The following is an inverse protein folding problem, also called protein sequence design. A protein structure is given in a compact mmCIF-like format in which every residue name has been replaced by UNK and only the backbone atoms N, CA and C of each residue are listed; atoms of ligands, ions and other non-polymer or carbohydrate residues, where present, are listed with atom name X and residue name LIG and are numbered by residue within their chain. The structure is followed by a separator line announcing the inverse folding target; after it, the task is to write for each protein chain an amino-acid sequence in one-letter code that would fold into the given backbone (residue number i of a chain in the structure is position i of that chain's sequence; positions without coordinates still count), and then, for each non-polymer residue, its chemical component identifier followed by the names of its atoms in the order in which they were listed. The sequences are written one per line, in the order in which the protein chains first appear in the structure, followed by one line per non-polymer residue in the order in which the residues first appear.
data_IF_824524524738
#
_entry.id   IF_824524524738
#
_cell.length_a   1.000
_cell.length_b   1.000
_cell.length_c   1.000
_cell.angle_alpha   90.00
_cell.angle_beta   90.00
_cell.angle_gamma   90.00
#
_symmetry.space_group_name_H-M   'P 1'
#
loop_
_entity.id
_entity.type
_entity.pdbx_description
1 polymer ?
#
# COMPACT_ATOMS: atom_id res chain seq x y z
N UNK A 1 -19.39 18.68 6.86
CA UNK A 1 -19.06 18.33 7.05
C UNK A 1 -18.54 17.46 7.22
N UNK A 2 -18.23 16.96 7.63
CA UNK A 2 -17.62 16.22 7.98
C UNK A 2 -16.66 15.78 7.42
N UNK A 3 -15.46 15.62 7.09
CA UNK A 3 -14.46 15.21 6.47
C UNK A 3 -14.64 13.79 6.94
N UNK A 4 -14.50 12.95 6.41
CA UNK A 4 -14.24 11.10 6.22
C UNK A 4 -12.67 11.92 7.04
N UNK A 5 -12.29 11.07 7.82
CA UNK A 5 -10.76 10.79 8.40
C UNK A 5 -10.38 9.36 7.89
N UNK A 6 -9.82 9.25 6.72
CA UNK A 6 -8.58 8.55 6.32
C UNK A 6 -7.68 8.26 6.56
N UNK A 7 -7.13 7.00 6.94
CA UNK A 7 -6.24 6.46 7.10
C UNK A 7 -4.97 5.43 6.43
N UNK A 8 -4.31 5.59 6.12
CA UNK A 8 -3.92 4.49 5.52
C UNK A 8 -2.24 3.91 6.14
N UNK A 9 -2.02 2.64 6.41
CA UNK A 9 -1.11 2.56 7.42
C UNK A 9 -0.15 1.32 6.59
N UNK A 10 1.15 1.09 6.67
CA UNK A 10 1.39 -0.09 5.99
C UNK A 10 2.57 -0.50 7.01
N UNK A 11 2.41 -1.90 7.48
CA UNK A 11 3.23 -2.54 8.24
C UNK A 11 3.11 -3.84 7.91
N UNK A 12 4.51 -4.89 8.16
CA UNK A 12 5.42 -4.50 9.23
C UNK A 12 6.80 -3.71 8.73
N UNK A 13 7.84 -2.78 8.89
CA UNK A 13 8.36 -2.22 8.23
C UNK A 13 9.55 -2.64 8.78
N UNK A 14 10.73 -2.82 8.89
CA UNK A 14 10.95 -3.90 7.41
C UNK A 14 9.90 -4.93 7.46
N UNK A 15 10.02 -5.61 6.19
CA UNK A 15 8.93 -6.81 6.21
C UNK A 15 10.31 -8.00 5.36
N UNK A 16 9.44 -9.59 5.49
CA UNK A 16 10.12 -10.24 5.18
C UNK A 16 9.32 -10.73 3.56
N UNK A 17 8.23 -10.81 3.99
CA UNK A 17 7.60 -11.57 3.07
C UNK A 17 6.01 -10.79 2.85
N UNK A 18 5.51 -10.25 3.07
CA UNK A 18 4.28 -9.56 3.41
C UNK A 18 4.17 -7.74 3.80
N UNK A 19 3.78 -7.14 2.85
CA UNK A 19 3.23 -6.14 3.66
C UNK A 19 1.50 -5.82 3.92
N UNK A 20 1.16 -5.49 4.58
CA UNK A 20 0.34 -5.10 5.38
C UNK A 20 -0.67 -3.69 5.13
N UNK A 21 -1.31 -3.54 4.37
CA UNK A 21 -1.75 -2.38 4.59
C UNK A 21 -3.52 -2.24 4.97
N UNK A 22 -3.21 -1.29 6.05
CA UNK A 22 -4.56 -1.05 6.44
C UNK A 22 -5.23 0.15 6.00
N UNK A 23 -6.30 0.29 5.47
CA UNK A 23 -7.29 1.30 5.12
C UNK A 23 -8.03 1.71 6.00
N UNK A 24 -8.19 2.70 6.76
CA UNK A 24 -9.94 3.78 7.48
C UNK A 24 -10.36 4.68 6.51
N UNK A 25 -11.91 4.48 6.67
CA UNK A 25 -12.18 5.72 5.90
C UNK A 25 -12.29 5.76 4.18
N UNK A 26 -11.72 4.86 3.60
CA UNK A 26 -11.79 4.01 2.30
C UNK A 26 -13.20 3.38 1.78
N UNK A 27 -14.61 3.44 2.91
CA UNK A 27 -15.17 2.25 1.96
C UNK A 27 -15.94 2.80 0.79
N UNK A 28 -16.21 1.80 0.02
CA UNK A 28 -16.88 2.95 -1.58
C UNK A 28 -15.93 2.31 -2.12
N UNK A 29 -14.84 2.79 -2.18
CA UNK A 29 -13.58 3.44 -3.03
C UNK A 29 -12.19 2.39 -3.52
N UNK A 30 -12.02 2.41 -4.73
CA UNK A 30 -11.39 1.80 -5.02
C UNK A 30 -9.92 2.40 -5.03
N UNK A 31 -8.59 1.29 -4.46
CA UNK A 31 -7.31 2.06 -4.85
C UNK A 31 -6.38 1.40 -5.48
N UNK A 32 -5.27 1.97 -6.25
CA UNK A 32 -4.41 1.18 -6.72
C UNK A 32 -2.86 1.36 -6.34
N UNK A 33 -2.16 0.15 -5.87
CA UNK A 33 -1.09 0.41 -5.16
C UNK A 33 -0.21 0.13 -6.18
N UNK A 34 1.10 0.47 -6.05
CA UNK A 34 2.18 0.19 -7.10
C UNK A 34 3.49 0.41 -6.29
N UNK A 35 4.02 -0.45 -5.97
CA UNK A 35 5.49 -0.46 -5.54
C UNK A 35 6.53 -0.28 -6.72
N UNK A 36 7.57 0.22 -6.46
CA UNK A 36 8.50 0.89 -7.37
C UNK A 36 9.79 1.04 -6.64
N UNK A 37 10.75 0.10 -7.07
CA UNK A 37 11.81 0.08 -6.53
C UNK A 37 12.74 1.70 -6.74
N UNK A 38 14.34 1.43 -6.53
CA UNK A 38 14.98 2.61 -6.43
C UNK A 38 14.88 3.39 -7.48
N UNK A 39 14.93 2.28 -8.91
CA UNK A 39 15.39 2.55 -10.07
C UNK A 39 14.12 3.84 -10.43
N UNK A 40 13.16 3.74 -10.06
CA UNK A 40 11.51 4.24 -10.31
C UNK A 40 10.89 3.35 -11.22
N UNK A 41 11.08 1.92 -11.17
CA UNK A 41 10.45 0.85 -12.18
C UNK A 41 9.59 0.08 -11.04
N UNK A 42 7.97 0.35 -12.07
CA UNK A 42 7.28 0.09 -11.07
C UNK A 42 7.25 -1.86 -11.08
N UNK A 43 7.64 -2.75 -9.68
CA UNK A 43 7.40 -4.12 -10.00
C UNK A 43 6.34 -4.33 -9.98
N UNK A 44 5.08 -3.83 -9.29
CA UNK A 44 3.85 -4.46 -9.01
C UNK A 44 2.45 -3.72 -8.64
N UNK A 45 1.64 -3.90 -9.36
CA UNK A 45 0.41 -3.33 -9.23
C UNK A 45 -0.52 -4.08 -9.11
N UNK A 46 -1.54 -3.31 -7.91
CA UNK A 46 -2.44 -4.05 -7.42
C UNK A 46 -3.72 -2.98 -7.24
N UNK A 47 -4.74 -3.52 -7.74
CA UNK A 47 -6.07 -2.83 -7.03
C UNK A 47 -6.95 -3.12 -5.98
N UNK A 48 -7.29 -2.64 -5.62
CA UNK A 48 -8.37 -3.26 -4.41
C UNK A 48 -9.76 -2.32 -3.92
N UNK A 49 -10.45 -2.72 -3.77
CA UNK A 49 -11.85 -1.70 -3.45
C UNK A 49 -12.56 -2.44 -2.19
N UNK A 50 -12.57 -1.31 -1.27
CA UNK A 50 -12.59 -1.29 0.10
C UNK A 50 -14.16 -1.73 0.36
N UNK A 51 -14.64 -2.36 0.78
CA UNK A 51 -16.21 -2.69 1.01
C UNK A 51 -16.59 -2.47 2.58
N UNK A 52 -15.64 -1.80 3.23
CA UNK A 52 -15.92 -1.28 4.64
C UNK A 52 -15.16 -0.21 5.18
N UNK A 53 -15.56 0.93 6.43
CA UNK A 53 -14.85 1.56 6.50
C UNK A 53 -13.56 0.86 6.94
N UNK A 54 -13.56 -0.22 7.56
CA UNK A 54 -11.48 -0.69 7.66
C UNK A 54 -11.73 -1.90 7.21
N UNK A 55 -10.57 -1.84 6.46
CA UNK A 55 -10.01 -2.97 5.45
C UNK A 55 -8.54 -3.71 5.60
N UNK A 56 -8.29 -4.55 5.58
CA UNK A 56 -6.73 -4.57 5.19
C UNK A 56 -6.74 -5.52 3.99
N UNK A 57 -5.48 -5.34 3.26
CA UNK A 57 -5.24 -6.05 1.89
C UNK A 57 -3.71 -6.38 2.31
N UNK A 58 -3.02 -7.23 1.45
CA UNK A 58 -1.60 -7.62 1.58
C UNK A 58 -1.04 -7.44 0.13
N UNK A 59 0.53 -7.09 0.37
CA UNK A 59 0.72 -6.88 -0.52
C UNK A 59 2.01 -8.13 -1.24
N UNK A 60 2.20 -9.07 -1.83
CA UNK A 60 3.40 -10.26 -1.41
C UNK A 60 4.28 -9.77 -1.96
N UNK A 61 5.62 -9.87 -1.23
CA UNK A 61 6.65 -9.52 -1.71
C UNK A 61 8.09 -10.84 -1.41
N UNK A 62 7.49 -11.86 -1.21
CA UNK A 62 8.68 -12.60 -0.96
C UNK A 62 9.02 -13.21 -1.95
N UNK A 63 8.99 -12.81 -3.38
CA UNK A 63 10.05 -12.89 -4.39
C UNK A 63 11.04 -12.08 -4.64
N UNK A 64 10.78 -11.11 -3.93
CA UNK A 64 11.56 -9.62 -4.44
C UNK A 64 12.97 -9.63 -3.87
N UNK A 65 13.72 -9.08 -3.98
CA UNK A 65 15.23 -8.86 -3.87
C UNK A 65 14.68 -7.87 -2.56
N UNK A 66 15.66 -8.12 -1.18
CA UNK A 66 15.76 -6.91 -0.28
C UNK A 66 16.45 -5.98 -0.53
N UNK A 67 15.65 -4.99 -0.21
CA UNK A 67 16.35 -3.73 -0.44
C UNK A 67 15.00 -2.42 -0.13
N UNK A 68 14.93 -1.41 -0.87
CA UNK A 68 14.46 -0.87 -0.30
C UNK A 68 13.14 0.08 -1.38
N UNK A 69 11.86 -0.10 -1.41
CA UNK A 69 11.14 0.14 -2.22
C UNK A 69 10.05 1.37 -1.61
N UNK A 70 9.27 1.98 -2.21
CA UNK A 70 8.21 3.12 -2.68
C UNK A 70 7.14 2.26 -2.84
N UNK A 71 6.42 2.14 -1.94
CA UNK A 71 4.41 1.52 -2.14
C UNK A 71 3.55 2.94 -2.23
N UNK A 72 3.14 3.30 -3.79
CA UNK A 72 2.33 4.40 -4.13
C UNK A 72 0.82 3.68 -3.80
N UNK A 73 -0.44 4.61 -2.94
CA UNK A 73 -1.61 4.35 -3.18
C UNK A 73 -2.10 5.69 -3.76
N UNK A 74 -3.00 5.21 -4.71
CA UNK A 74 -4.18 6.48 -4.83
C UNK A 74 -5.69 6.02 -5.29
N UNK A 75 -6.26 6.83 -4.78
CA UNK A 75 -8.34 6.60 -4.98
C UNK A 75 -8.55 7.38 -6.20
N UNK A 76 -7.17 7.55 -7.33
CA UNK A 76 -7.71 8.76 -7.57
C UNK A 76 -7.90 10.13 -7.85
N UNK A 77 -7.88 10.87 -6.51
CA UNK A 77 -7.88 12.02 -5.73
C UNK A 77 -6.77 12.14 -5.33
N UNK A 78 -6.12 11.57 -4.47
CA UNK A 78 -5.28 12.30 -3.30
C UNK A 78 -4.53 10.60 -3.37
N UNK A 79 -3.29 10.87 -2.85
CA UNK A 79 -1.81 10.10 -3.04
C UNK A 79 -1.06 9.57 -1.81
N UNK A 80 -1.01 8.34 -1.39
CA UNK A 80 0.15 8.41 -0.54
C UNK A 80 1.18 7.46 -0.92
N UNK A 81 2.25 7.75 0.11
CA UNK A 81 3.89 7.33 -0.50
C UNK A 81 4.39 7.05 1.12
N UNK A 82 4.59 5.65 0.58
CA UNK A 82 5.26 4.88 2.26
C UNK A 82 6.56 4.18 1.82
N UNK A 83 7.51 4.32 2.74
CA UNK A 83 8.97 3.51 2.18
C UNK A 83 8.46 2.04 2.52
N UNK A 84 9.38 1.21 1.99
CA UNK A 84 9.07 -0.17 2.35
C UNK A 84 10.77 -0.91 2.67
N UNK A 85 10.56 -1.53 3.34
CA UNK A 85 12.20 -2.31 3.55
C UNK A 85 11.98 -3.13 3.38
N UNK A 86 12.46 -4.10 2.41
CA UNK A 86 12.55 -5.84 2.61
C UNK A 86 13.79 -6.61 2.93
N UNK A 87 13.52 -7.27 3.68
CA UNK A 87 14.85 -8.16 4.36
C UNK A 87 14.87 -9.80 3.92
N UNK A 88 15.32 -10.55 3.84
CA UNK A 88 15.52 -11.35 4.00
C UNK A 88 14.80 -12.50 4.97
#
# INVERSE_FOLDING_TARGET
TDQAFQLFSTYPNPTMDELKIDLLGFEGQELTFKLVDMNGSTILTKTYRSESGNATTEIDLSKLAPGMYVLHGTDGQRNWVREVVKTN
#
